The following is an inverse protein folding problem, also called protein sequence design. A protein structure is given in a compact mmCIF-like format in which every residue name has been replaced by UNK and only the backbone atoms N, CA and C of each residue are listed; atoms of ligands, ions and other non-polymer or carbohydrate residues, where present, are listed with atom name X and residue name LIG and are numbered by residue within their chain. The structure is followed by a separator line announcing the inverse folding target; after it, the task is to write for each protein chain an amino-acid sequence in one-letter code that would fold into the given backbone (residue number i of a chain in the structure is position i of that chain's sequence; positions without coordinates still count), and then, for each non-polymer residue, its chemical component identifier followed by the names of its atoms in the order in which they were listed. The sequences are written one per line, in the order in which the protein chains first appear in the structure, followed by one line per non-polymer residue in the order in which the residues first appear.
data_IF_264002153548
#
_entry.id   IF_264002153548
#
_cell.length_a   1.000
_cell.length_b   1.000
_cell.length_c   1.000
_cell.angle_alpha   90.00
_cell.angle_beta   90.00
_cell.angle_gamma   90.00
#
_symmetry.space_group_name_H-M   'P 1'
#
loop_
_entity.id
_entity.type
_entity.pdbx_description
1 polymer ?
#
# COMPACT_ATOMS: atom_id res chain seq x y z
N UNK A 1 18.35 42.17 -65.80
CA UNK A 1 18.90 42.59 -63.99
C UNK A 1 18.23 40.94 -63.17
N UNK A 2 18.71 40.06 -63.22
CA UNK A 2 18.71 38.44 -62.99
C UNK A 2 18.86 38.34 -61.47
N UNK A 3 17.85 38.12 -60.74
CA UNK A 3 17.74 37.30 -59.50
C UNK A 3 17.56 36.20 -58.82
N UNK A 4 18.76 35.66 -59.13
CA UNK A 4 18.88 33.82 -59.11
C UNK A 4 18.37 33.80 -57.54
N UNK A 5 17.63 33.00 -57.05
CA UNK A 5 16.76 32.69 -56.32
C UNK A 5 18.16 30.97 -56.15
N UNK A 6 18.48 31.25 -55.09
CA UNK A 6 19.75 30.32 -54.29
C UNK A 6 18.46 29.08 -53.80
N UNK A 7 18.45 28.28 -54.36
CA UNK A 7 17.55 26.81 -54.04
C UNK A 7 19.12 26.13 -52.91
N UNK A 8 19.27 26.02 -51.69
CA UNK A 8 19.60 24.80 -51.46
C UNK A 8 19.62 23.59 -51.62
N UNK A 9 20.06 22.50 -52.47
CA UNK A 9 19.49 21.70 -52.40
C UNK A 9 18.81 20.40 -51.42
N UNK A 10 18.27 19.74 -51.44
CA UNK A 10 17.56 19.01 -50.62
C UNK A 10 18.35 17.96 -50.36
N UNK A 11 19.13 18.13 -49.22
CA UNK A 11 19.86 16.62 -49.31
C UNK A 11 18.82 15.19 -48.63
N UNK A 12 18.48 14.36 -49.47
CA UNK A 12 18.01 12.93 -49.00
C UNK A 12 19.03 12.16 -48.10
N UNK A 13 18.13 11.60 -46.90
CA UNK A 13 19.23 11.02 -45.96
C UNK A 13 18.31 9.92 -46.20
N UNK A 14 18.66 8.58 -47.27
CA UNK A 14 18.04 7.38 -47.09
C UNK A 14 18.52 6.74 -45.39
N UNK A 15 17.12 6.25 -45.21
CA UNK A 15 17.54 5.19 -43.70
C UNK A 15 17.19 3.78 -44.26
N UNK A 16 17.19 2.81 -43.52
CA UNK A 16 17.24 1.37 -43.77
C UNK A 16 15.94 0.56 -44.13
N UNK A 17 15.27 1.88 -43.93
CA UNK A 17 13.64 1.11 -44.35
C UNK A 17 13.07 1.62 -45.48
N UNK A 18 14.16 2.60 -46.51
CA UNK A 18 13.60 3.39 -47.45
C UNK A 18 12.49 4.16 -47.58
N UNK A 19 12.08 4.81 -46.12
CA UNK A 19 11.33 6.20 -45.94
C UNK A 19 12.04 7.36 -46.08
N UNK A 20 11.80 7.55 -47.24
CA UNK A 20 12.23 9.13 -47.34
C UNK A 20 11.51 10.18 -46.47
N UNK A 21 12.44 10.59 -45.60
CA UNK A 21 11.57 12.00 -44.91
C UNK A 21 11.74 13.05 -45.57
N UNK A 22 11.07 13.63 -46.47
CA UNK A 22 11.16 15.43 -46.72
C UNK A 22 11.61 16.72 -45.70
N UNK A 23 12.47 16.73 -45.55
CA UNK A 23 12.90 17.41 -44.03
C UNK A 23 12.19 19.06 -44.96
N UNK A 24 10.78 19.43 -44.53
CA UNK A 24 10.72 20.62 -44.92
C UNK A 24 11.26 21.87 -44.37
N UNK A 25 12.03 22.66 -44.59
CA UNK A 25 13.22 23.97 -43.45
C UNK A 25 12.26 24.34 -42.44
N UNK A 26 13.69 24.54 -41.32
CA UNK A 26 12.37 24.60 -39.74
C UNK A 26 11.31 26.12 -40.05
N UNK A 27 9.90 25.46 -40.40
CA UNK A 27 8.95 26.48 -40.03
C UNK A 27 8.74 27.35 -38.70
N UNK A 28 9.10 28.52 -38.90
CA UNK A 28 8.64 29.42 -37.94
C UNK A 28 7.55 29.06 -37.25
N UNK A 29 8.14 29.40 -35.38
CA UNK A 29 7.19 28.91 -34.32
C UNK A 29 5.86 29.28 -34.42
N UNK A 30 5.49 30.36 -35.30
CA UNK A 30 4.23 30.94 -35.35
C UNK A 30 3.44 30.38 -36.36
N UNK A 31 4.04 29.51 -37.61
CA UNK A 31 4.26 28.74 -38.80
C UNK A 31 3.43 27.25 -38.02
N UNK A 32 4.32 26.76 -37.22
CA UNK A 32 4.09 25.67 -36.35
C UNK A 32 3.09 25.62 -35.79
N UNK A 33 2.58 26.69 -35.13
CA UNK A 33 1.74 27.22 -33.84
C UNK A 33 -0.20 27.29 -34.78
N UNK A 34 0.13 28.13 -35.97
CA UNK A 34 -1.07 28.36 -37.27
C UNK A 34 -1.42 26.91 -37.63
N UNK A 35 -0.36 26.25 -38.29
CA UNK A 35 -0.45 24.92 -38.94
C UNK A 35 -1.25 23.79 -37.79
N UNK A 36 -0.85 23.75 -36.79
CA UNK A 36 -1.23 23.26 -35.59
C UNK A 36 -3.13 23.51 -35.15
N UNK A 37 -3.09 24.67 -35.15
CA UNK A 37 -4.29 25.37 -34.70
C UNK A 37 -5.23 24.81 -35.99
N UNK A 38 -4.60 24.63 -37.10
CA UNK A 38 -5.58 24.75 -38.47
C UNK A 38 -6.18 23.56 -38.55
N UNK A 39 -5.52 22.06 -38.07
CA UNK A 39 -6.00 20.64 -38.48
C UNK A 39 -6.82 20.71 -37.62
N UNK A 40 -7.80 19.60 -38.20
CA UNK A 40 -9.62 19.57 -37.69
C UNK A 40 -9.58 18.68 -36.21
N UNK A 41 -8.14 17.92 -36.18
CA UNK A 41 -7.74 17.21 -35.47
C UNK A 41 -7.36 17.72 -34.00
N UNK A 42 -7.10 19.23 -34.13
CA UNK A 42 -6.67 19.68 -33.04
C UNK A 42 -7.49 20.05 -32.20
N UNK A 43 -8.89 20.46 -32.64
CA UNK A 43 -9.83 20.89 -31.66
C UNK A 43 -10.50 19.51 -31.13
N UNK A 44 -10.39 18.34 -31.70
CA UNK A 44 -10.76 17.38 -31.33
C UNK A 44 -10.11 16.62 -29.88
N UNK A 45 -8.53 17.07 -30.49
CA UNK A 45 -7.57 16.52 -29.17
C UNK A 45 -7.47 17.16 -28.08
N UNK A 46 -8.02 18.87 -28.63
CA UNK A 46 -8.39 19.81 -27.13
C UNK A 46 -9.22 19.48 -26.60
N UNK A 47 -10.52 19.18 -27.03
CA UNK A 47 -11.88 18.77 -26.46
C UNK A 47 -11.90 17.78 -25.60
N UNK A 48 -11.14 16.91 -26.23
CA UNK A 48 -10.48 15.82 -25.40
C UNK A 48 -9.81 15.75 -24.14
N UNK A 49 -8.53 16.71 -24.22
CA UNK A 49 -7.87 16.98 -23.22
C UNK A 49 -8.70 17.56 -22.32
N UNK A 50 -9.72 18.60 -22.64
CA UNK A 50 -10.28 19.38 -21.07
C UNK A 50 -11.18 18.23 -20.86
N UNK A 51 -11.79 17.44 -21.47
CA UNK A 51 -12.43 16.36 -20.59
C UNK A 51 -11.87 15.75 -19.96
N UNK A 52 -10.71 15.41 -20.55
CA UNK A 52 -9.99 14.59 -19.54
C UNK A 52 -9.46 15.03 -18.15
N UNK A 53 -8.59 16.32 -18.20
CA UNK A 53 -8.91 17.76 -17.20
C UNK A 53 -9.92 17.35 -16.21
N UNK A 54 -11.43 17.81 -16.77
CA UNK A 54 -12.83 17.26 -15.63
C UNK A 54 -12.90 16.41 -15.55
N UNK A 55 -12.43 15.33 -16.07
CA UNK A 55 -12.84 13.58 -15.23
C UNK A 55 -11.81 13.89 -14.19
N UNK A 56 -10.40 14.15 -14.67
CA UNK A 56 -9.50 14.06 -13.64
C UNK A 56 -9.38 14.81 -12.17
N UNK A 57 -10.13 16.33 -12.59
CA UNK A 57 -10.57 16.76 -11.42
C UNK A 57 -11.65 16.41 -10.60
N UNK A 58 -12.41 16.10 -11.00
CA UNK A 58 -13.56 15.52 -10.42
C UNK A 58 -13.23 14.45 -9.60
N UNK A 59 -12.63 12.99 -10.34
CA UNK A 59 -12.33 12.25 -9.56
C UNK A 59 -11.22 12.83 -8.50
N UNK A 60 -10.20 13.84 -8.80
CA UNK A 60 -9.17 14.22 -7.71
C UNK A 60 -10.27 14.67 -6.67
N UNK A 61 -11.21 15.68 -6.91
CA UNK A 61 -12.08 16.52 -5.49
C UNK A 61 -12.86 14.87 -5.26
N UNK A 62 -13.50 14.02 -5.56
CA UNK A 62 -13.96 12.89 -4.94
C UNK A 62 -13.05 12.12 -3.84
N UNK A 63 -11.57 11.57 -4.46
CA UNK A 63 -10.77 11.41 -3.44
C UNK A 63 -10.39 12.03 -2.51
N UNK A 64 -10.06 13.08 -2.82
CA UNK A 64 -9.34 14.16 -1.75
C UNK A 64 -10.51 14.48 -0.95
N UNK A 65 -11.92 14.58 -0.90
CA UNK A 65 -12.94 15.23 -0.43
C UNK A 65 -13.28 14.73 0.89
N UNK A 66 -12.77 13.34 1.39
CA UNK A 66 -12.87 12.66 2.60
C UNK A 66 -11.31 13.28 3.48
N UNK A 67 -10.15 13.58 3.19
CA UNK A 67 -9.00 13.93 3.32
C UNK A 67 -9.33 15.60 4.26
N UNK A 68 -9.98 16.19 3.20
CA UNK A 68 -9.94 17.63 3.12
C UNK A 68 -11.33 17.98 4.55
N UNK A 69 -12.28 17.52 4.30
CA UNK A 69 -13.32 17.85 5.37
C UNK A 69 -12.53 16.98 6.76
N UNK A 70 -11.79 15.85 6.75
CA UNK A 70 -11.62 15.20 8.31
C UNK A 70 -10.67 16.87 8.84
N UNK A 71 -9.50 16.79 7.82
CA UNK A 71 -8.92 17.99 8.25
C UNK A 71 -9.71 19.52 8.88
N UNK A 72 -10.54 20.13 7.76
CA UNK A 72 -11.74 20.88 7.72
C UNK A 72 -12.16 20.76 9.82
N UNK A 73 -12.70 19.16 9.73
CA UNK A 73 -13.67 18.99 11.05
C UNK A 73 -12.16 19.05 12.28
N UNK A 74 -11.80 18.64 12.37
CA UNK A 74 -10.63 18.92 13.13
C UNK A 74 -10.09 20.00 14.14
N UNK A 75 -10.87 21.48 13.11
CA UNK A 75 -10.59 22.46 13.42
C UNK A 75 -12.11 22.99 14.04
N UNK A 76 -13.17 22.52 13.77
CA UNK A 76 -14.76 22.42 14.27
C UNK A 76 -14.77 22.21 15.89
N UNK A 77 -15.31 23.43 16.37
CA UNK A 77 -16.35 22.78 17.61
C UNK A 77 -17.20 21.92 17.62
N UNK A 78 -17.27 21.59 18.57
CA UNK A 78 -18.46 19.92 19.25
C UNK A 78 -20.02 20.75 18.29
N UNK A 79 -19.98 22.09 18.54
CA UNK A 79 -20.88 22.71 18.37
C UNK A 79 -21.20 22.87 16.23
N UNK A 80 -20.26 23.10 15.70
CA UNK A 80 -19.91 23.02 14.48
C UNK A 80 -20.14 21.77 13.90
N UNK A 81 -19.02 20.31 13.93
CA UNK A 81 -19.37 19.44 13.98
C UNK A 81 -21.33 18.99 13.78
N UNK A 82 -21.67 19.64 14.60
CA UNK A 82 -23.31 19.01 14.81
C UNK A 82 -24.21 19.58 13.74
N UNK A 83 -23.54 20.65 12.96
CA UNK A 83 -24.62 21.33 12.58
C UNK A 83 -24.39 21.30 11.12
N UNK A 84 -25.51 20.75 10.42
CA UNK A 84 -25.72 19.96 9.25
C UNK A 84 -25.11 21.17 7.64
N UNK A 85 -25.05 22.54 8.32
CA UNK A 85 -24.76 23.62 7.22
C UNK A 85 -23.32 23.49 7.09
N UNK A 86 -22.54 22.63 8.05
CA UNK A 86 -21.11 23.41 8.39
C UNK A 86 -20.54 22.51 7.41
N UNK A 87 -19.79 22.47 6.45
CA UNK A 87 -19.35 21.04 5.91
C UNK A 87 -17.66 21.30 5.82
N UNK A 88 -16.85 22.35 5.14
CA UNK A 88 -15.62 22.21 5.25
C UNK A 88 -14.90 23.68 5.70
N UNK A 89 -15.47 24.37 5.94
CA UNK A 89 -15.21 25.29 6.57
C UNK A 89 -15.92 25.97 7.75
N UNK A 90 -14.92 25.76 9.15
CA UNK A 90 -15.82 26.09 10.52
C UNK A 90 -16.43 27.15 11.05
N UNK A 91 -17.03 27.40 11.41
CA UNK A 91 -17.98 29.10 11.93
C UNK A 91 -16.80 29.56 13.06
N UNK A 92 -16.44 28.29 13.76
CA UNK A 92 -15.60 28.94 14.93
C UNK A 92 -14.16 27.86 15.19
N UNK A 93 -13.43 28.26 14.56
CA UNK A 93 -12.40 27.52 14.36
C UNK A 93 -11.65 27.24 15.42
N UNK A 94 -11.04 26.21 16.10
CA UNK A 94 -10.78 25.89 17.40
C UNK A 94 -9.67 24.86 17.72
N UNK A 95 -8.85 25.04 18.32
CA UNK A 95 -7.69 23.65 18.43
C UNK A 95 -8.05 22.64 19.72
N UNK A 96 -9.11 23.14 20.26
CA UNK A 96 -9.83 22.43 21.26
C UNK A 96 -9.64 20.97 21.30
N UNK A 97 -9.90 20.23 20.22
CA UNK A 97 -10.19 18.65 20.10
C UNK A 97 -8.21 18.20 20.22
N UNK A 98 -7.31 18.68 19.07
CA UNK A 98 -6.26 18.52 19.73
C UNK A 98 -5.73 18.66 21.32
N UNK A 99 -6.06 19.23 21.87
CA UNK A 99 -5.84 19.64 23.53
C UNK A 99 -6.36 18.40 23.31
N UNK A 100 -7.58 18.18 23.94
CA UNK A 100 -8.40 16.65 24.40
C UNK A 100 -7.16 15.50 23.78
N UNK A 101 -7.16 15.26 22.60
CA UNK A 101 -6.37 13.91 21.95
C UNK A 101 -4.99 13.73 22.45
N UNK A 102 -4.52 14.81 22.81
CA UNK A 102 -2.86 15.60 23.46
C UNK A 102 -2.77 15.22 24.55
N UNK A 103 -3.78 15.67 25.63
CA UNK A 103 -3.72 15.36 27.31
C UNK A 103 -4.81 14.49 28.33
N UNK A 104 -5.89 14.04 27.40
CA UNK A 104 -6.91 13.57 28.07
C UNK A 104 -7.25 11.79 27.47
N UNK A 105 -6.67 11.85 26.24
CA UNK A 105 -6.58 10.54 25.37
C UNK A 105 -4.71 10.03 25.67
N UNK A 106 -3.78 11.06 26.57
CA UNK A 106 -2.41 10.20 26.45
C UNK A 106 -1.58 9.53 25.17
N UNK A 107 -2.03 11.02 24.45
CA UNK A 107 -1.42 10.44 22.97
C UNK A 107 0.24 9.84 23.05
N UNK A 108 0.93 10.56 23.18
CA UNK A 108 2.24 10.12 23.23
C UNK A 108 2.49 8.91 24.07
N UNK A 109 1.82 8.70 24.73
CA UNK A 109 2.08 7.36 25.60
C UNK A 109 1.59 6.37 24.56
N UNK A 110 0.10 6.05 24.10
CA UNK A 110 -0.53 5.36 22.73
C UNK A 110 0.57 5.43 21.44
N UNK A 111 1.14 6.58 21.08
CA UNK A 111 1.97 6.32 19.89
C UNK A 111 3.40 5.62 20.08
N UNK A 112 3.99 5.95 21.17
CA UNK A 112 4.93 5.14 21.62
C UNK A 112 4.56 3.80 22.45
N UNK A 113 3.73 2.99 22.41
CA UNK A 113 3.20 1.91 22.78
C UNK A 113 3.15 1.40 21.48
N UNK A 114 1.90 2.24 20.83
CA UNK A 114 2.20 1.88 19.52
C UNK A 114 3.02 1.69 18.70
N UNK A 115 4.37 2.19 18.50
CA UNK A 115 5.50 2.15 17.43
C UNK A 115 6.39 0.92 18.30
N UNK A 116 6.54 0.89 19.14
CA UNK A 116 6.99 0.15 20.09
C UNK A 116 6.55 -1.85 19.19
N UNK A 117 5.42 -1.64 19.70
CA UNK A 117 4.61 -3.35 19.26
C UNK A 117 5.13 -2.90 18.11
N UNK A 118 4.80 -1.85 16.72
CA UNK A 118 4.86 -2.36 15.39
C UNK A 118 6.30 -2.35 14.78
N UNK A 119 7.24 -1.70 15.59
CA UNK A 119 8.56 -2.33 15.73
C UNK A 119 8.51 -3.93 15.76
N UNK A 120 8.40 -3.91 17.14
CA UNK A 120 8.35 -5.55 17.55
C UNK A 120 8.57 -6.25 16.63
N UNK A 121 7.00 -6.40 16.23
CA UNK A 121 6.33 -7.76 15.29
C UNK A 121 6.66 -7.31 13.85
N UNK A 122 7.10 -5.91 13.59
CA UNK A 122 7.79 -6.12 12.08
C UNK A 122 9.12 -6.80 11.97
N UNK A 123 10.01 -6.55 13.50
CA UNK A 123 11.64 -7.38 13.30
C UNK A 123 11.15 -8.94 13.45
N UNK A 124 10.57 -9.19 13.87
CA UNK A 124 9.70 -10.64 13.95
C UNK A 124 9.35 -11.09 13.27
N UNK A 125 8.44 -10.69 12.12
CA UNK A 125 8.01 -10.65 11.27
C UNK A 125 9.18 -11.07 9.91
N UNK A 126 9.84 -9.88 9.90
CA UNK A 126 10.83 -9.75 8.90
C UNK A 126 11.68 -11.39 8.97
N UNK A 127 12.25 -11.59 10.20
CA UNK A 127 12.95 -12.70 10.81
C UNK A 127 12.47 -13.82 10.15
N UNK A 128 11.51 -13.92 10.74
CA UNK A 128 10.49 -15.30 9.75
C UNK A 128 10.43 -15.43 8.97
N UNK A 129 9.90 -14.36 8.02
CA UNK A 129 9.51 -14.38 6.76
C UNK A 129 10.84 -14.37 5.88
N UNK A 130 12.31 -13.63 6.26
CA UNK A 130 13.50 -14.40 5.44
C UNK A 130 14.13 -16.52 6.08
N UNK A 131 13.72 -16.74 7.38
CA UNK A 131 13.71 -17.86 7.68
C UNK A 131 13.20 -18.62 7.10
N UNK A 132 12.02 -18.75 6.83
CA UNK A 132 10.60 -19.62 6.29
C UNK A 132 11.37 -19.59 4.94
N UNK A 133 11.06 -18.28 4.29
CA UNK A 133 11.34 -17.91 2.61
C UNK A 133 12.69 -19.08 2.03
N UNK A 134 13.54 -18.62 2.79
CA UNK A 134 14.84 -19.52 2.38
C UNK A 134 15.04 -20.63 3.00
N UNK A 135 14.47 -21.17 3.92
CA UNK A 135 14.41 -22.90 3.89
C UNK A 135 13.07 -23.40 2.70
N UNK A 136 12.55 -22.53 2.23
CA UNK A 136 10.75 -22.96 1.19
C UNK A 136 11.63 -23.02 -0.12
N UNK A 137 12.65 -21.82 -0.11
CA UNK A 137 13.82 -21.71 -1.57
C UNK A 137 15.11 -22.56 -1.87
N UNK A 138 15.93 -22.95 -0.73
CA UNK A 138 17.16 -23.16 -0.81
C UNK A 138 16.92 -25.22 -0.32
N UNK A 139 15.99 -25.60 0.79
CA UNK A 139 16.14 -26.82 0.90
C UNK A 139 15.23 -27.78 0.60
N UNK A 140 15.57 -28.75 0.15
CA UNK A 140 14.74 -29.78 -0.46
C UNK A 140 14.14 -31.05 0.53
N UNK A 141 13.14 -30.67 1.41
CA UNK A 141 12.60 -31.11 2.20
C UNK A 141 11.05 -32.13 1.64
N UNK A 142 11.02 -33.11 2.49
CA UNK A 142 9.80 -34.07 2.13
C UNK A 142 8.52 -33.17 2.91
N UNK A 143 7.72 -32.67 2.25
CA UNK A 143 6.31 -31.52 2.94
C UNK A 143 6.87 -30.20 2.13
N UNK A 144 7.72 -29.73 1.81
CA UNK A 144 7.65 -28.50 1.00
C UNK A 144 6.97 -28.11 0.69
N UNK A 145 6.16 -28.65 -0.46
CA UNK A 145 5.35 -28.41 -1.33
C UNK A 145 3.94 -27.88 -0.09
N UNK A 146 3.38 -29.20 0.75
CA UNK A 146 2.57 -28.90 1.44
C UNK A 146 3.06 -27.22 2.64
N UNK A 147 3.73 -27.11 2.80
CA UNK A 147 4.24 -25.78 3.95
C UNK A 147 3.92 -24.45 2.68
N UNK A 148 4.07 -24.61 1.91
CA UNK A 148 4.23 -23.87 0.52
C UNK A 148 2.40 -23.41 0.66
N UNK A 149 1.66 -24.56 -0.09
CA UNK A 149 0.29 -24.40 0.41
C UNK A 149 -0.23 -23.97 1.03
N UNK A 150 0.55 -24.10 2.61
CA UNK A 150 -0.29 -23.63 3.99
C UNK A 150 0.24 -21.99 3.83
N UNK A 151 0.90 -21.39 3.28
CA UNK A 151 1.44 -20.21 2.95
C UNK A 151 0.63 -19.27 1.76
N UNK A 152 0.38 -19.57 1.18
CA UNK A 152 -0.70 -19.30 -0.18
C UNK A 152 -1.69 -19.48 0.76
N UNK A 153 -2.60 -20.42 1.24
CA UNK A 153 -3.89 -20.28 2.37
C UNK A 153 -3.70 -19.01 2.73
N UNK A 154 -2.79 -18.70 3.89
CA UNK A 154 -2.40 -18.42 4.95
C UNK A 154 -2.66 -16.34 3.87
N UNK A 155 -2.17 -16.01 2.75
CA UNK A 155 -2.27 -15.42 1.74
C UNK A 155 -3.59 -15.07 1.54
N UNK A 156 -4.13 -15.98 1.25
CA UNK A 156 -5.72 -15.71 0.66
C UNK A 156 -7.12 -15.55 1.62
N UNK A 157 -6.71 -15.78 3.10
CA UNK A 157 -7.95 -15.98 3.80
C UNK A 157 -7.65 -14.06 4.92
N UNK A 158 -8.93 -13.67 4.47
CA UNK A 158 -9.10 -12.44 4.58
C UNK A 158 -9.16 -11.99 5.84
N UNK A 159 -7.69 -11.46 6.95
CA UNK A 159 -7.83 -11.45 8.46
C UNK A 159 -9.06 -10.50 9.06
N UNK A 160 -9.47 -9.95 8.07
CA UNK A 160 -11.01 -9.29 8.45
C UNK A 160 -12.08 -10.23 9.39
N UNK A 161 -11.96 -11.21 8.66
CA UNK A 161 -13.29 -12.23 9.03
C UNK A 161 -12.32 -13.67 9.70
N UNK A 162 -10.93 -13.05 10.26
CA UNK A 162 -10.73 -14.08 11.69
C UNK A 162 -10.23 -12.93 12.68
N UNK A 163 -10.41 -11.72 12.69
CA UNK A 163 -10.84 -10.86 13.70
C UNK A 163 -11.81 -11.16 15.03
N UNK A 164 -12.90 -11.36 14.77
CA UNK A 164 -13.80 -12.06 16.11
C UNK A 164 -13.33 -13.50 16.73
N UNK A 165 -12.62 -14.37 15.89
CA UNK A 165 -12.47 -15.85 16.05
C UNK A 165 -11.18 -15.24 16.98
N UNK A 166 -10.26 -14.60 16.77
CA UNK A 166 -8.64 -14.48 17.38
C UNK A 166 -8.97 -13.61 18.69
N UNK A 167 -10.15 -12.93 18.69
CA UNK A 167 -10.30 -12.31 19.95
C UNK A 167 -11.09 -13.17 20.97
N UNK A 168 -12.13 -13.99 20.42
CA UNK A 168 -12.44 -14.75 21.51
C UNK A 168 -11.20 -15.62 21.74
N UNK A 169 -10.81 -16.43 21.07
CA UNK A 169 -9.24 -17.49 21.32
C UNK A 169 -8.44 -16.69 22.59
N UNK A 170 -8.07 -15.11 22.09
CA UNK A 170 -7.18 -14.35 23.37
C UNK A 170 -7.56 -13.77 24.38
N UNK A 171 -8.91 -14.02 24.56
CA UNK A 171 -9.94 -13.51 25.35
C UNK A 171 -10.01 -14.87 26.39
N UNK A 172 -9.94 -15.80 26.13
CA UNK A 172 -10.23 -17.25 26.91
C UNK A 172 -8.62 -18.33 26.40
N UNK A 173 -7.42 -17.72 26.10
CA UNK A 173 -5.93 -18.33 25.74
C UNK A 173 -6.00 -20.01 26.86
N UNK A 174 -5.78 -20.42 25.89
CA UNK A 174 -5.07 -21.56 26.02
C UNK A 174 -4.56 -22.23 25.42
N UNK A 175 -3.51 -23.12 25.04
CA UNK A 175 -3.01 -24.22 24.00
C UNK A 175 -3.99 -25.01 23.44
N UNK A 176 -4.59 -25.42 24.39
CA UNK A 176 -5.47 -26.57 23.56
C UNK A 176 -6.97 -25.88 23.17
N UNK A 177 -7.58 -24.76 23.14
CA UNK A 177 -8.53 -24.29 22.79
C UNK A 177 -8.35 -23.97 21.04
N UNK A 178 -7.00 -23.81 20.49
CA UNK A 178 -7.06 -23.70 19.28
C UNK A 178 -6.94 -24.98 18.83
N UNK A 179 -7.08 -26.13 19.23
CA UNK A 179 -7.21 -27.29 18.17
C UNK A 179 -8.55 -28.00 18.50
N UNK A 180 -9.11 -27.85 19.76
CA UNK A 180 -10.35 -27.94 20.16
C UNK A 180 -11.12 -27.26 21.12
N UNK A 181 -12.30 -26.66 20.52
CA UNK A 181 -13.73 -25.60 21.29
C UNK A 181 -13.91 -26.44 22.53
N UNK A 182 -13.74 -27.53 23.10
CA UNK A 182 -14.66 -27.92 24.04
C UNK A 182 -14.05 -28.70 24.94
N UNK A 183 -12.74 -28.43 24.74
CA UNK A 183 -11.85 -29.74 25.75
C UNK A 183 -10.95 -28.84 26.49
N UNK A 184 -11.21 -28.44 27.72
CA UNK A 184 -9.75 -28.20 29.12
C UNK A 184 -8.48 -28.27 28.74
N UNK A 185 -7.84 -26.96 28.38
CA UNK A 185 -6.47 -27.15 28.06
C UNK A 185 -5.58 -26.94 28.92
N UNK A 186 -4.24 -27.42 29.17
CA UNK A 186 -3.36 -27.71 29.82
C UNK A 186 -3.51 -26.64 30.88
N UNK A 187 -3.56 -25.48 30.45
CA UNK A 187 -3.73 -24.21 31.32
C UNK A 187 -4.02 -24.00 32.20
N UNK A 188 -5.37 -24.56 32.01
CA UNK A 188 -6.81 -24.43 33.10
C UNK A 188 -6.94 -25.91 33.64
N UNK A 189 -6.37 -26.84 33.10
CA UNK A 189 -6.06 -27.94 33.88
C UNK A 189 -4.75 -27.93 34.97
N UNK A 190 -4.23 -26.83 34.75
CA UNK A 190 -2.79 -26.88 35.76
C UNK A 190 -3.18 -25.72 36.65
N UNK A 191 -3.61 -24.69 36.40
CA UNK A 191 -4.19 -23.10 36.99
C UNK A 191 -5.48 -23.17 37.67
N UNK A 192 -6.46 -24.05 36.79
CA UNK A 192 -7.88 -23.50 36.76
C UNK A 192 -8.89 -22.16 36.87
N UNK A 193 -7.95 -21.43 35.47
CA UNK A 193 -8.39 -20.52 34.68
C UNK A 193 -7.50 -20.97 33.44
N UNK A 194 -8.34 -19.92 32.57
CA UNK A 194 -7.66 -19.18 31.17
C UNK A 194 -6.81 -18.04 31.07
N UNK A 195 -5.97 -17.45 30.85
CA UNK A 195 -4.82 -16.55 30.45
C UNK A 195 -6.16 -15.52 29.55
N UNK A 196 -6.35 -14.54 29.97
CA UNK A 196 -7.04 -13.12 29.60
C UNK A 196 -5.92 -12.50 28.56
N UNK A 197 -5.70 -12.53 27.70
CA UNK A 197 -4.17 -12.16 26.67
C UNK A 197 -4.84 -10.52 25.76
N UNK A 198 -6.02 -10.73 25.88
CA UNK A 198 -6.86 -9.60 24.90
C UNK A 198 -6.53 -8.23 25.11
N UNK A 199 -5.97 -7.94 26.13
CA UNK A 199 -6.06 -6.65 26.52
C UNK A 199 -4.29 -6.45 26.94
N UNK A 200 -3.63 -7.17 26.19
CA UNK A 200 -1.92 -7.28 26.29
C UNK A 200 -1.54 -7.36 24.75
N UNK A 201 0.35 -6.53 24.58
CA UNK A 201 0.49 -7.33 23.08
C UNK A 201 1.06 -8.38 22.66
N UNK A 202 0.85 -9.48 23.52
CA UNK A 202 0.66 -10.75 23.46
C UNK A 202 0.61 -11.25 21.96
N UNK A 203 -1.20 -11.24 22.22
CA UNK A 203 -1.56 -11.51 20.39
C UNK A 203 -0.60 -11.61 18.98
N UNK A 204 -0.68 -10.29 19.07
CA UNK A 204 0.03 -9.25 18.31
C UNK A 204 1.34 -10.01 18.10
N UNK A 205 2.20 -10.25 18.96
CA UNK A 205 3.72 -10.87 19.16
C UNK A 205 3.43 -12.63 18.66
N UNK A 206 2.70 -13.30 19.36
CA UNK A 206 2.39 -14.46 18.90
C UNK A 206 1.85 -15.21 17.75
N UNK A 207 1.14 -14.06 17.39
CA UNK A 207 0.66 -14.06 15.87
C UNK A 207 2.12 -14.00 14.91
N UNK A 208 2.94 -13.00 15.14
CA UNK A 208 3.98 -12.36 14.67
C UNK A 208 5.53 -13.37 14.16
N UNK A 209 5.69 -14.50 15.41
CA UNK A 209 6.34 -15.53 15.76
C UNK A 209 5.82 -16.57 14.77
N UNK A 210 4.42 -16.79 15.31
CA UNK A 210 3.96 -18.16 14.13
C UNK A 210 3.68 -17.70 12.92
N UNK A 211 4.08 -16.69 12.13
CA UNK A 211 3.78 -16.28 10.54
C UNK A 211 2.46 -16.30 10.51
N UNK A 212 1.51 -15.75 11.52
CA UNK A 212 0.39 -15.76 10.85
C UNK A 212 -0.48 -14.18 10.90
N UNK A 213 0.65 -13.29 11.52
CA UNK A 213 0.08 -11.86 11.59
C UNK A 213 0.23 -11.47 10.34
N UNK A 214 -0.84 -10.39 9.99
CA UNK A 214 -1.04 -9.32 9.51
C UNK A 214 -0.52 -10.42 7.62
N UNK A 215 -0.33 -9.79 6.74
CA UNK A 215 0.21 -10.44 5.52
C UNK A 215 1.00 -11.55 5.40
N UNK A 216 1.85 -11.64 6.38
CA UNK A 216 3.14 -12.47 6.39
C UNK A 216 3.25 -13.47 5.67
N UNK A 217 2.04 -14.14 4.93
CA UNK A 217 2.53 -15.17 3.92
C UNK A 217 2.49 -14.59 2.62
N UNK A 218 2.72 -13.19 2.44
CA UNK A 218 3.18 -12.83 1.23
C UNK A 218 4.07 -12.26 1.22
N UNK A 219 5.03 -11.87 2.38
CA UNK A 219 6.61 -12.09 2.82
C UNK A 219 7.27 -12.94 2.91
N UNK A 220 6.77 -13.76 3.22
CA UNK A 220 7.31 -15.52 2.93
C UNK A 220 7.83 -15.81 1.39
N UNK A 221 6.20 -15.56 0.56
CA UNK A 221 6.41 -15.78 -0.55
C UNK A 221 7.30 -14.70 -1.38
N UNK A 222 7.29 -14.02 -1.04
CA UNK A 222 8.51 -12.61 -1.70
C UNK A 222 9.67 -13.06 -1.51
N UNK A 223 9.76 -13.60 -0.45
CA UNK A 223 11.27 -13.67 -0.12
C UNK A 223 11.64 -15.24 -0.42
N UNK A 224 10.92 -16.11 -0.39
CA UNK A 224 10.94 -17.47 -1.13
C UNK A 224 11.72 -16.94 -2.61
N UNK A 225 10.97 -16.08 -3.47
CA UNK A 225 11.12 -16.19 -4.81
C UNK A 225 12.78 -14.99 -4.97
N UNK A 226 12.38 -14.42 -4.08
CA UNK A 226 13.74 -13.56 -3.55
C UNK A 226 14.95 -14.90 -3.79
N UNK A 227 15.14 -15.73 -2.92
CA UNK A 227 15.76 -16.37 -2.56
C UNK A 227 16.32 -17.86 -3.67
N UNK A 228 15.16 -17.96 -4.48
CA UNK A 228 15.11 -18.93 -5.69
C UNK A 228 16.37 -17.72 -6.78
N UNK A 229 16.08 -16.86 -7.03
CA UNK A 229 17.06 -16.34 -7.90
C UNK A 229 18.12 -15.83 -7.30
N UNK A 230 18.95 -16.54 -6.38
CA UNK A 230 20.03 -15.93 -6.05
C UNK A 230 20.90 -17.37 -6.12
N UNK A 231 22.25 -17.17 -6.89
CA UNK A 231 23.10 -18.64 -7.33
C UNK A 231 23.41 -19.26 -5.96
N UNK A 232 23.54 -20.16 -6.03
CA UNK A 232 24.00 -21.30 -5.13
C UNK A 232 25.84 -21.14 -4.77
N UNK A 233 26.22 -20.58 -6.21
CA UNK A 233 27.78 -20.26 -5.62
C UNK A 233 28.16 -19.15 -4.95
N UNK A 234 26.87 -17.84 -4.69
CA UNK A 234 27.24 -17.13 -3.64
C UNK A 234 27.03 -17.47 -2.09
N UNK A 235 26.17 -18.70 -1.78
CA UNK A 235 26.03 -19.36 -0.52
C UNK A 235 27.90 -20.30 -0.54
N UNK A 236 28.00 -20.65 -0.97
CA UNK A 236 29.25 -21.43 -1.06
C UNK A 236 30.26 -20.81 -1.16
N UNK A 237 30.62 -19.49 -1.44
CA UNK A 237 31.88 -19.00 -1.08
C UNK A 237 31.84 -17.58 -0.24
N UNK A 238 30.60 -18.14 0.80
CA UNK A 238 30.55 -16.91 1.90
C UNK A 238 30.73 -17.82 2.99
#
# INVERSE_FOLDING_TARGET
MDSTKNSTPVVAKETKNKIVVDYEGKLSVKERMLKKLKTSNTWITAAVNVLRFILMLGVSFVILYPFVARIAGSFMTKEDIVDSTISLIPKHPTLEIYKYIIIENHYFEALLNTLLLALCCALIQMLVACLVGYGLAKFKFKGNKLVMAMVVVAMVIPHGALKLSLLQHFTMFDIATVIAWDYKGPIELIFGETFELSNTFWPLIILSIFGLAFKNGLYIYLMRQFFKGVPDELEESA
#
